data_IF_994724059597
#
_entry.id   IF_994724059597
#
_cell.length_a   1.000
_cell.length_b   1.000
_cell.length_c   1.000
_cell.angle_alpha   90.00
_cell.angle_beta   90.00
_cell.angle_gamma   90.00
#
_symmetry.space_group_name_H-M   'P 1'
#
loop_
_entity.id
_entity.type
_entity.pdbx_description
1 polymer ?
#
# COMPACT_ATOMS: atom_id res chain seq x y z
N UNK A 1 -8.46 0.91 17.72
CA UNK A 1 -9.36 1.07 18.72
C UNK A 1 -9.82 -0.28 19.44
N UNK A 2 -9.56 -0.75 20.60
CA UNK A 2 -9.82 -1.38 21.14
C UNK A 2 -11.09 -1.70 21.53
N UNK A 3 -12.24 -2.30 21.27
CA UNK A 3 -13.42 -2.33 21.69
C UNK A 3 -13.15 -3.42 22.85
N UNK A 4 -13.22 -2.95 24.04
CA UNK A 4 -13.86 -4.80 25.20
C UNK A 4 -14.41 -5.28 24.88
N UNK A 5 -15.15 -6.11 24.50
CA UNK A 5 -15.60 -7.24 24.27
C UNK A 5 -16.55 -7.79 25.21
N UNK A 6 -17.69 -7.53 25.44
CA UNK A 6 -18.50 -8.02 26.51
C UNK A 6 -19.57 -9.19 25.99
N UNK A 7 -19.92 -9.58 25.50
CA UNK A 7 -21.11 -10.49 24.83
C UNK A 7 -20.97 -11.82 24.66
N UNK A 8 -22.36 -12.30 24.08
CA UNK A 8 -22.34 -13.77 23.44
C UNK A 8 -21.15 -13.70 22.26
N UNK A 9 -20.70 -14.78 21.57
CA UNK A 9 -19.83 -14.71 20.67
C UNK A 9 -20.67 -13.80 19.07
N UNK A 10 -22.07 -13.65 19.14
CA UNK A 10 -22.56 -13.56 18.52
C UNK A 10 -22.85 -11.36 18.00
N UNK A 11 -22.24 -11.03 19.45
CA UNK A 11 -22.61 -9.61 19.18
C UNK A 11 -21.33 -8.88 20.23
N UNK A 12 -20.94 -8.36 19.22
CA UNK A 12 -19.63 -7.06 20.24
C UNK A 12 -20.77 -5.75 20.78
N UNK A 13 -20.34 -5.01 21.77
CA UNK A 13 -20.90 -4.21 22.19
C UNK A 13 -19.68 -3.45 23.33
N UNK A 14 -19.61 -2.13 22.70
CA UNK A 14 -19.08 -1.46 23.54
C UNK A 14 -19.32 -1.36 25.03
N UNK A 15 -18.21 -0.95 25.96
CA UNK A 15 -18.85 -0.99 27.89
C UNK A 15 -18.64 0.75 27.65
N UNK A 16 -18.05 1.53 26.35
CA UNK A 16 -18.20 3.24 26.85
C UNK A 16 -19.76 3.34 26.25
N UNK A 17 -20.19 4.23 26.47
CA UNK A 17 -21.11 5.09 25.94
C UNK A 17 -20.54 6.08 24.48
N UNK A 18 -21.03 6.18 23.33
CA UNK A 18 -20.54 6.44 22.28
C UNK A 18 -20.89 6.25 21.01
N UNK A 19 -21.22 6.77 19.89
CA UNK A 19 -21.37 6.43 18.70
C UNK A 19 -20.08 5.99 17.70
N UNK A 20 -20.29 4.60 17.31
CA UNK A 20 -19.61 3.97 16.55
C UNK A 20 -19.09 4.61 15.71
N UNK A 21 -17.87 4.82 15.45
CA UNK A 21 -16.86 5.29 14.03
C UNK A 21 -15.97 4.45 13.66
N UNK A 22 -15.53 3.77 12.64
CA UNK A 22 -14.93 2.95 12.25
C UNK A 22 -13.93 3.55 10.53
N UNK A 23 -12.88 3.72 10.59
CA UNK A 23 -12.05 3.56 9.52
C UNK A 23 -12.69 4.71 8.61
N UNK A 24 -12.46 6.18 9.87
CA UNK A 24 -13.22 7.51 8.77
C UNK A 24 -14.95 7.57 8.68
N UNK A 25 -15.65 6.67 9.32
CA UNK A 25 -17.11 6.09 8.86
C UNK A 25 -17.98 6.15 9.89
N UNK A 26 -18.45 7.13 10.25
CA UNK A 26 -19.54 6.95 10.49
C UNK A 26 -20.87 6.39 10.59
N UNK A 27 -21.31 4.78 11.04
CA UNK A 27 -22.15 3.73 10.40
C UNK A 27 -23.20 3.85 11.04
N UNK A 28 -24.24 3.79 10.30
CA UNK A 28 -25.78 4.17 10.86
C UNK A 28 -26.23 2.61 11.15
N UNK A 29 -27.73 2.43 11.75
CA UNK A 29 -28.58 0.92 11.83
C UNK A 29 -28.48 0.57 10.91
N UNK A 30 -28.41 -0.63 10.52
CA UNK A 30 -28.67 -1.98 9.55
C UNK A 30 -27.11 -1.69 8.59
N UNK A 31 -26.39 -1.01 8.91
CA UNK A 31 -24.87 -1.15 8.09
C UNK A 31 -24.02 -2.21 8.19
N UNK A 32 -23.67 -2.87 7.10
CA UNK A 32 -22.54 -4.09 7.85
C UNK A 32 -20.93 -3.94 7.71
N UNK A 33 -20.65 -3.95 8.48
CA UNK A 33 -19.40 -3.72 9.25
C UNK A 33 -18.59 -5.17 9.06
N UNK A 34 -17.02 -5.20 8.37
CA UNK A 34 -16.09 -5.74 8.62
C UNK A 34 -15.23 -5.66 9.74
N UNK A 35 -15.20 -6.53 10.30
CA UNK A 35 -14.54 -6.54 11.83
C UNK A 35 -13.16 -7.73 11.57
N UNK A 36 -12.22 -6.96 11.63
CA UNK A 36 -10.92 -7.79 11.47
C UNK A 36 -9.56 -7.08 11.93
N UNK A 37 -8.32 -8.03 12.48
CA UNK A 37 -7.26 -7.58 13.06
C UNK A 37 -7.58 -7.46 14.54
N UNK A 38 -8.82 -8.37 15.16
CA UNK A 38 -9.16 -7.89 16.71
C UNK A 38 -7.76 -8.88 17.34
N UNK A 39 -7.49 -8.39 18.65
CA UNK A 39 -6.66 -9.51 19.08
C UNK A 39 -7.13 -10.81 19.72
N UNK A 40 -8.68 -10.97 20.09
CA UNK A 40 -9.06 -12.19 19.62
C UNK A 40 -9.94 -12.53 18.30
N UNK A 41 -8.99 -13.59 17.54
CA UNK A 41 -9.52 -13.17 16.09
C UNK A 41 -10.50 -14.30 16.02
N UNK A 42 -10.87 -14.62 16.57
CA UNK A 42 -12.60 -15.30 17.14
C UNK A 42 -13.59 -14.29 16.29
N UNK A 43 -13.44 -13.47 16.94
CA UNK A 43 -14.20 -12.48 16.99
C UNK A 43 -14.06 -11.59 15.89
N UNK A 44 -13.36 -12.18 15.32
CA UNK A 44 -13.40 -11.33 13.47
C UNK A 44 -14.32 -11.57 12.73
N UNK A 45 -15.01 -10.93 11.72
CA UNK A 45 -16.54 -11.25 10.74
C UNK A 45 -17.11 -9.91 10.48
N UNK A 46 -17.74 -10.42 9.94
CA UNK A 46 -19.09 -9.15 9.62
C UNK A 46 -19.99 -9.20 10.50
N UNK A 47 -20.42 -7.79 10.95
CA UNK A 47 -21.60 -7.60 11.76
C UNK A 47 -22.45 -6.47 11.27
N UNK A 48 -23.56 -6.69 11.58
CA UNK A 48 -24.66 -5.85 11.56
C UNK A 48 -24.34 -4.53 12.29
N UNK A 49 -24.64 -3.05 12.63
CA UNK A 49 -25.22 -1.97 13.58
C UNK A 49 -26.52 -2.35 13.66
N UNK A 50 -26.88 -2.74 14.95
CA UNK A 50 -28.01 -2.79 15.67
C UNK A 50 -28.12 -1.59 16.67
N UNK A 51 -26.95 -1.53 17.25
CA UNK A 51 -27.32 -0.11 18.17
C UNK A 51 -26.07 0.60 17.95
N UNK A 52 -26.43 2.33 16.87
CA UNK A 52 -25.14 3.32 16.80
C UNK A 52 -25.01 3.60 18.11
N UNK A 53 -25.07 3.80 18.94
CA UNK A 53 -25.10 4.61 20.25
C UNK A 53 -25.10 5.86 19.68
N UNK A 54 -24.71 6.28 21.05
CA UNK A 54 -24.44 8.24 21.44
C UNK A 54 -23.90 7.83 23.16
N UNK A 55 -24.07 9.55 23.29
CA UNK A 55 -23.10 10.02 24.72
C UNK A 55 -24.10 9.32 25.80
N UNK A 56 -24.90 8.56 25.70
CA UNK A 56 -25.85 7.62 27.25
C UNK A 56 -25.70 6.39 26.47
N UNK A 57 -25.78 5.85 25.43
CA UNK A 57 -25.78 4.70 24.80
C UNK A 57 -24.54 4.03 24.39
N UNK A 58 -24.22 2.55 24.85
CA UNK A 58 -22.83 2.22 23.94
C UNK A 58 -23.58 1.44 22.23
N UNK A 59 -22.72 1.69 21.59
CA UNK A 59 -23.12 1.19 20.30
C UNK A 59 -23.50 -0.53 20.17
N UNK A 60 -24.02 -1.29 19.44
CA UNK A 60 -24.07 -2.70 19.63
C UNK A 60 -23.59 -3.19 18.02
N UNK A 61 -23.32 -3.99 17.92
CA UNK A 61 -22.87 -4.67 16.42
C UNK A 61 -23.76 -6.18 16.67
N UNK A 62 -24.18 -6.64 15.80
CA UNK A 62 -24.82 -8.42 15.52
C UNK A 62 -24.22 -8.98 14.72
N UNK A 63 -23.80 -10.31 14.59
CA UNK A 63 -22.94 -10.51 13.33
C UNK A 63 -24.72 -10.66 12.28
N UNK A 64 -23.80 -10.21 11.41
CA UNK A 64 -25.13 -10.49 9.75
C UNK A 64 -25.37 -11.62 9.28
N UNK A 65 -26.56 -11.63 8.90
CA UNK A 65 -27.19 -12.91 8.32
C UNK A 65 -27.10 -12.10 6.80
N UNK A 66 -26.07 -13.56 6.31
CA UNK A 66 -26.13 -15.03 6.55
C UNK A 66 -24.91 -15.49 6.93
N UNK A 67 -23.71 -14.83 7.70
CA UNK A 67 -22.45 -15.18 7.96
C UNK A 67 -22.64 -15.24 9.78
N UNK A 68 -24.04 -15.44 10.15
CA UNK A 68 -24.37 -15.40 11.37
C UNK A 68 -24.31 -16.99 11.89
N UNK A 69 -24.45 -17.73 11.01
CA UNK A 69 -24.31 -19.50 11.47
C UNK A 69 -22.70 -19.63 11.08
N UNK A 70 -22.26 -20.64 11.59
CA UNK A 70 -21.07 -21.39 11.60
C UNK A 70 -20.69 -22.37 9.80
N UNK A 71 -22.03 -22.46 9.65
CA UNK A 71 -22.61 -23.26 8.14
C UNK A 71 -22.44 -22.49 7.02
N UNK A 72 -22.58 -21.10 7.32
CA UNK A 72 -22.70 -19.67 6.27
C UNK A 72 -20.99 -19.56 5.94
N UNK A 73 -20.47 -19.15 6.69
CA UNK A 73 -18.83 -18.86 7.05
C UNK A 73 -17.82 -20.15 6.35
N UNK A 74 -17.47 -19.98 5.46
CA UNK A 74 -16.26 -20.54 4.74
C UNK A 74 -15.21 -20.03 4.49
N UNK A 75 -13.92 -21.01 4.96
CA UNK A 75 -12.64 -20.45 4.44
C UNK A 75 -12.50 -19.77 2.63
N UNK A 76 -12.24 -19.10 2.45
CA UNK A 76 -12.32 -18.62 0.82
C UNK A 76 -13.50 -17.68 0.78
N UNK A 77 -14.56 -17.03 1.72
CA UNK A 77 -15.40 -16.25 1.78
C UNK A 77 -14.99 -14.76 1.54
N UNK A 78 -15.36 -14.19 0.44
CA UNK A 78 -14.98 -13.10 -0.34
C UNK A 78 -16.03 -11.94 0.39
N UNK A 79 -15.26 -11.14 0.76
CA UNK A 79 -16.11 -9.47 0.80
C UNK A 79 -15.26 -7.93 0.23
N UNK A 80 -16.26 -7.39 -0.48
CA UNK A 80 -15.56 -5.98 -0.81
C UNK A 80 -16.56 -4.81 0.60
N UNK A 81 -15.27 -4.49 0.67
CA UNK A 81 -15.49 -3.38 1.57
C UNK A 81 -15.23 -1.99 0.83
N UNK A 82 -16.77 -1.51 0.91
CA UNK A 82 -17.19 -0.15 -0.40
C UNK A 82 -16.67 0.99 0.91
N UNK A 83 -16.52 1.35 1.79
CA UNK A 83 -16.20 2.98 2.27
C UNK A 83 -15.21 2.32 3.17
N UNK A 84 -14.36 3.15 3.37
CA UNK A 84 -13.39 3.20 4.81
C UNK A 84 -12.09 4.48 4.14
N UNK A 85 -11.58 5.16 4.85
CA UNK A 85 -10.17 5.96 4.54
C UNK A 85 -9.30 4.91 4.38
N UNK A 86 -8.75 4.25 4.82
CA UNK A 86 -7.97 2.68 4.65
C UNK A 86 -8.33 1.65 4.08
N UNK A 87 -9.58 1.34 4.48
CA UNK A 87 -9.73 -0.09 3.82
C UNK A 87 -11.28 0.17 2.88
N UNK A 88 -11.68 1.34 2.60
CA UNK A 88 -12.52 1.18 1.38
C UNK A 88 -12.09 0.97 0.37
N UNK A 89 -13.27 0.02 -0.71
CA UNK A 89 -12.65 -0.29 -2.35
C UNK A 89 -11.67 -1.21 -2.28
N UNK A 90 -11.54 -2.21 -1.04
CA UNK A 90 -10.76 -3.27 -0.96
C UNK A 90 -11.31 -4.41 -0.96
N UNK A 91 -10.71 -6.09 -1.53
CA UNK A 91 -11.27 -7.15 -1.24
C UNK A 91 -10.70 -8.09 -0.14
N UNK A 92 -11.08 -8.24 0.39
CA UNK A 92 -10.96 -9.84 1.75
C UNK A 92 -11.64 -11.14 1.70
N UNK A 93 -10.90 -11.42 1.56
CA UNK A 93 -11.36 -12.82 2.07
C UNK A 93 -11.01 -13.45 3.51
N UNK A 94 -11.51 -14.80 3.74
CA UNK A 94 -11.56 -15.58 5.07
C UNK A 94 -10.55 -16.51 4.86
N UNK A 95 -9.57 -16.70 5.75
CA UNK A 95 -8.56 -17.89 5.04
C UNK A 95 -8.77 -19.19 6.36
N UNK A 96 -9.09 -19.43 7.24
CA UNK A 96 -9.94 -20.26 8.24
C UNK A 96 -9.83 -21.53 7.56
N UNK A 97 -9.74 -22.90 7.97
CA UNK A 97 -9.59 -24.31 7.09
C UNK A 97 -10.98 -24.66 7.78
N UNK A 98 -12.01 -25.36 6.58
CA UNK A 98 -12.95 -25.80 7.29
C UNK A 98 -14.12 -24.83 7.99
N UNK A 99 -15.61 -25.29 8.22
CA UNK A 99 -16.52 -24.97 8.94
C UNK A 99 -15.54 -24.42 10.39
N UNK A 100 -15.96 -22.94 10.92
CA UNK A 100 -15.45 -22.75 12.10
C UNK A 100 -16.39 -22.83 13.10
N UNK A 101 -15.66 -22.34 14.58
CA UNK A 101 -16.64 -22.66 15.33
C UNK A 101 -16.61 -21.27 15.97
N UNK A 102 -17.58 -20.42 16.16
CA UNK A 102 -17.68 -19.25 16.54
C UNK A 102 -17.27 -19.13 18.16
N UNK A 103 -16.46 -18.14 18.49
CA UNK A 103 -15.76 -17.90 19.87
C UNK A 103 -14.49 -18.62 20.19
N UNK A 104 -14.34 -19.95 19.10
CA UNK A 104 -12.90 -20.19 19.54
C UNK A 104 -12.14 -20.74 18.18
N UNK A 105 -12.34 -20.57 16.97
CA UNK A 105 -12.08 -20.50 15.77
C UNK A 105 -11.51 -18.73 15.53
N UNK A 106 -10.11 -19.08 14.77
CA UNK A 106 -9.64 -17.84 14.34
C UNK A 106 -10.02 -17.84 12.87
N UNK A 107 -11.13 -15.97 13.06
CA UNK A 107 -11.24 -16.01 11.73
C UNK A 107 -10.58 -14.93 11.21
N UNK A 108 -9.18 -15.51 10.46
CA UNK A 108 -8.24 -14.69 9.84
C UNK A 108 -8.76 -13.54 8.90
N UNK A 109 -8.69 -12.53 8.30
CA UNK A 109 -8.78 -12.29 7.21
C UNK A 109 -7.83 -11.51 6.46
N UNK A 110 -7.76 -11.88 5.40
CA UNK A 110 -6.53 -11.67 4.64
C UNK A 110 -7.38 -10.50 3.09
N UNK A 111 -6.52 -9.63 2.88
CA UNK A 111 -6.57 -8.43 1.50
C UNK A 111 -6.29 -8.86 0.72
N UNK A 112 -7.21 -9.81 -0.10
CA UNK A 112 -6.70 -10.19 -2.04
C UNK A 112 -6.75 -9.14 -2.95
N UNK A 113 -7.51 -7.92 -2.79
CA UNK A 113 -7.48 -6.72 -3.81
C UNK A 113 -7.80 -5.79 -3.30
N UNK A 114 -6.87 -4.67 -3.99
CA UNK A 114 -7.12 -3.33 -3.08
C UNK A 114 -5.89 -2.57 -4.04
N UNK A 115 -6.28 -1.57 -5.20
CA UNK A 115 -5.22 -0.73 -5.74
C UNK A 115 -4.19 0.52 -4.26
N UNK A 116 -5.21 0.77 -3.08
CA UNK A 116 -4.87 1.22 -2.20
C UNK A 116 -3.59 0.85 -1.26
N UNK A 117 -3.35 -0.07 -1.35
CA UNK A 117 -2.23 -0.82 -0.60
C UNK A 117 -1.13 -0.72 -1.20
N UNK A 118 -0.46 -0.50 -2.65
CA UNK A 118 0.92 -0.05 -2.91
C UNK A 118 1.08 1.68 -2.43
N UNK A 119 2.21 1.49 -1.92
CA UNK A 119 2.40 2.79 -1.69
C UNK A 119 3.38 3.27 -2.49
N UNK A 120 3.74 4.22 -2.88
CA UNK A 120 4.96 4.74 -3.89
C UNK A 120 5.71 5.14 -2.84
N UNK A 121 7.01 3.88 -3.24
CA UNK A 121 8.07 4.61 -2.59
C UNK A 121 9.38 6.00 -2.91
N UNK A 122 10.48 6.10 -2.59
CA UNK A 122 10.53 7.26 -2.99
C UNK A 122 11.26 7.44 -4.76
N UNK A 123 11.09 8.42 -5.29
CA UNK A 123 11.22 8.85 -7.00
C UNK A 123 9.55 7.97 -7.39
N UNK A 124 8.92 7.26 -7.17
CA UNK A 124 7.86 6.56 -7.83
C UNK A 124 6.57 7.82 -7.05
N UNK A 125 5.71 8.13 -7.87
CA UNK A 125 4.22 8.62 -7.68
C UNK A 125 3.24 7.95 -7.69
N UNK A 126 2.28 7.87 -7.26
CA UNK A 126 0.92 7.30 -7.38
C UNK A 126 -0.63 8.25 -7.33
N UNK A 127 -1.02 7.45 -8.63
CA UNK A 127 -2.73 8.43 -8.45
C UNK A 127 -3.31 7.33 -9.23
N UNK A 128 -4.39 7.40 -8.13
CA UNK A 128 -5.30 6.41 -8.51
C UNK A 128 -5.13 4.71 -8.58
N UNK A 129 -4.76 3.92 -9.87
CA UNK A 129 -4.07 2.97 -9.85
C UNK A 129 -3.30 2.65 -10.84
N UNK A 130 -2.22 4.04 -11.17
CA UNK A 130 -1.20 4.54 -11.95
C UNK A 130 -0.04 4.40 -10.74
N UNK A 131 1.16 4.05 -11.58
CA UNK A 131 2.21 4.48 -10.49
C UNK A 131 3.16 4.64 -11.49
N UNK A 132 3.64 6.16 -11.13
CA UNK A 132 4.24 6.59 -12.31
C UNK A 132 5.41 7.00 -11.53
N UNK A 133 6.98 7.22 -12.35
CA UNK A 133 8.36 7.32 -12.22
C UNK A 133 8.37 8.65 -12.08
N UNK A 134 8.85 9.58 -10.75
CA UNK A 134 9.37 10.45 -10.67
C UNK A 134 10.70 11.07 -11.14
N UNK A 135 10.95 11.51 -12.57
CA UNK A 135 12.27 12.20 -12.80
C UNK A 135 12.35 13.67 -13.23
N UNK A 136 13.61 13.70 -12.96
CA UNK A 136 13.81 15.07 -12.54
C UNK A 136 14.31 16.51 -13.76
N UNK A 137 13.75 14.95 -15.12
CA UNK A 137 13.84 16.39 -16.49
C UNK A 137 15.20 16.85 -16.49
N UNK A 138 15.80 16.76 -15.84
CA UNK A 138 17.52 17.34 -16.18
C UNK A 138 18.79 15.93 -16.27
N UNK A 139 18.42 15.40 -15.82
CA UNK A 139 19.40 14.18 -15.44
C UNK A 139 18.76 12.94 -16.63
N UNK A 140 17.91 12.04 -16.30
CA UNK A 140 16.74 11.23 -16.66
C UNK A 140 15.67 11.84 -16.85
N UNK A 141 14.51 11.44 -18.48
CA UNK A 141 13.50 11.51 -18.25
C UNK A 141 12.77 10.85 -18.75
N UNK A 142 11.51 10.76 -18.82
CA UNK A 142 10.15 9.89 -19.45
C UNK A 142 10.52 10.07 -21.16
N UNK A 143 10.81 9.42 -21.97
CA UNK A 143 10.45 9.35 -23.26
C UNK A 143 10.15 8.50 -24.21
N UNK A 144 8.73 8.59 -24.88
CA UNK A 144 7.83 7.49 -25.17
C UNK A 144 7.73 5.97 -24.66
N UNK A 145 7.33 5.98 -23.19
CA UNK A 145 7.20 4.94 -22.26
C UNK A 145 8.60 4.42 -22.05
N UNK A 146 9.88 5.10 -22.20
CA UNK A 146 10.85 4.04 -21.39
C UNK A 146 11.61 5.78 -20.82
N UNK A 147 12.54 4.76 -19.44
CA UNK A 147 12.99 6.02 -19.26
C UNK A 147 14.81 5.76 -19.70
N UNK A 148 15.13 7.49 -20.08
CA UNK A 148 16.38 7.46 -20.54
C UNK A 148 17.19 8.40 -19.82
N UNK A 149 18.22 8.30 -19.98
CA UNK A 149 19.33 9.82 -19.66
C UNK A 149 18.92 10.74 -20.74
N UNK A 150 18.45 11.76 -20.50
CA UNK A 150 18.24 13.10 -21.11
C UNK A 150 19.84 13.59 -21.98
N UNK A 151 19.61 14.02 -23.25
CA UNK A 151 20.55 14.49 -23.62
C UNK A 151 21.54 15.36 -23.37
N UNK A 152 22.45 16.03 -22.83
CA UNK A 152 23.38 16.52 -22.10
C UNK A 152 22.74 16.14 -20.81
N UNK A 153 22.25 15.10 -20.03
CA UNK A 153 21.85 14.91 -18.82
C UNK A 153 23.08 14.46 -17.67
N UNK A 154 24.02 13.93 -18.95
CA UNK A 154 25.41 13.81 -17.43
C UNK A 154 26.08 14.88 -17.94
N UNK A 155 26.55 15.46 -16.24
CA UNK A 155 27.23 16.54 -16.30
C UNK A 155 28.97 15.99 -15.34
N UNK A 156 29.53 16.45 -16.04
CA UNK A 156 31.10 16.37 -15.20
C UNK A 156 30.65 16.20 -13.78
N UNK A 157 30.30 16.53 -12.88
CA UNK A 157 29.73 16.60 -11.39
C UNK A 157 29.16 14.74 -11.13
N UNK A 158 28.65 14.29 -12.69
CA UNK A 158 28.15 12.93 -11.73
C UNK A 158 29.20 11.77 -12.63
N UNK A 159 29.88 12.07 -13.21
CA UNK A 159 31.19 11.92 -13.73
C UNK A 159 32.78 11.57 -12.63
N UNK A 160 32.04 11.01 -11.31
CA UNK A 160 33.03 11.25 -10.40
C UNK A 160 34.19 9.80 -10.58
N UNK A 161 35.37 10.19 -11.06
CA UNK A 161 35.95 9.40 -11.43
C UNK A 161 36.77 8.96 -12.66
N UNK A 162 37.77 8.12 -12.79
CA UNK A 162 38.27 7.44 -14.20
C UNK A 162 37.38 7.18 -14.91
N UNK A 163 37.22 7.76 -16.03
CA UNK A 163 36.31 7.47 -17.20
C UNK A 163 37.32 6.03 -17.85
N UNK A 164 37.05 5.00 -18.03
CA UNK A 164 38.25 4.04 -18.71
C UNK A 164 37.90 4.61 -20.30
N UNK A 165 39.03 5.10 -21.02
CA UNK A 165 39.07 5.08 -22.49
C UNK A 165 38.87 4.15 -23.36
N UNK A 166 38.57 3.17 -22.87
CA UNK A 166 37.90 1.73 -23.97
C UNK A 166 36.96 1.76 -24.04
N UNK A 167 36.12 2.69 -22.94
CA UNK A 167 34.60 3.01 -23.01
C UNK A 167 33.75 4.01 -23.73
N UNK A 168 35.12 4.88 -24.38
CA UNK A 168 35.17 6.09 -25.38
C UNK A 168 35.09 5.98 -26.75
N UNK A 169 34.24 5.82 -27.64
CA UNK A 169 34.22 5.14 -29.12
C UNK A 169 34.75 6.56 -29.67
N UNK A 170 35.34 6.37 -30.13
CA UNK A 170 35.86 7.83 -31.07
C UNK A 170 36.01 8.84 -30.54
N UNK A 171 36.72 8.91 -29.47
CA UNK A 171 37.85 10.00 -28.92
C UNK A 171 38.52 10.85 -29.70
N UNK A 172 38.24 11.87 -30.28
CA UNK A 172 38.78 12.88 -30.56
C UNK A 172 38.72 14.13 -30.14
N UNK A 173 39.98 15.04 -29.65
CA UNK A 173 40.51 16.38 -29.07
C UNK A 173 40.08 17.27 -30.36
N UNK A 174 39.38 17.80 -30.22
CA UNK A 174 39.67 19.26 -30.81
C UNK A 174 40.01 20.29 -29.57
N UNK A 175 41.29 21.09 -30.15
CA UNK A 175 42.02 21.79 -29.84
C UNK A 175 41.07 23.14 -30.35
N UNK A 176 39.90 23.94 -29.14
CA UNK A 176 39.39 25.27 -29.73
C UNK A 176 39.50 26.05 -28.65
N UNK A 177 40.33 26.17 -27.59
CA UNK A 177 41.37 27.34 -27.02
C UNK A 177 42.42 26.75 -26.40
N UNK A 178 43.17 28.17 -26.69
CA UNK A 178 44.57 27.96 -25.44
C UNK A 178 44.45 28.28 -24.54
N UNK A 179 43.21 27.96 -23.70
CA UNK A 179 43.09 27.91 -22.15
C UNK A 179 43.10 27.00 -21.58
N UNK A 180 43.26 25.53 -21.49
CA UNK A 180 43.08 24.01 -21.08
C UNK A 180 44.19 23.91 -21.09
N UNK A 181 44.04 22.78 -19.06
CA UNK A 181 45.16 22.33 -18.91
C UNK A 181 46.00 21.19 -19.52
N UNK A 182 47.25 21.64 -18.97
CA UNK A 182 47.87 20.04 -19.96
C UNK A 182 47.58 18.94 -19.55
N UNK A 183 47.34 18.25 -20.68
CA UNK A 183 47.11 16.70 -21.03
C UNK A 183 48.06 16.07 -20.44
N UNK A 184 48.04 15.29 -19.54
CA UNK A 184 49.05 14.45 -19.29
C UNK A 184 48.77 13.15 -19.90
N UNK A 185 49.58 12.91 -20.96
CA UNK A 185 49.30 11.27 -21.44
C UNK A 185 50.45 10.81 -21.09
N UNK A 186 49.75 9.25 -19.88
CA UNK A 186 50.82 8.44 -19.19
C UNK A 186 51.96 7.66 -19.88
N UNK A 187 52.14 7.81 -20.94
CA UNK A 187 53.30 7.21 -21.78
C UNK A 187 53.85 8.10 -22.86
N UNK A 188 54.85 7.91 -23.10
CA UNK A 188 55.53 8.55 -24.45
C UNK A 188 54.72 7.49 -25.53
N UNK A 189 53.94 8.54 -26.29
CA UNK A 189 54.02 8.46 -27.92
C UNK A 189 55.19 8.58 -28.71
N UNK A 190 55.76 7.19 -28.98
CA UNK A 190 56.27 6.77 -30.27
C UNK A 190 55.65 6.76 -31.47
N UNK A 191 55.82 8.39 -32.42
CA UNK A 191 55.54 8.24 -33.81
C UNK A 191 56.87 7.28 -34.64
N UNK A 192 55.96 6.17 -35.50
CA UNK A 192 56.73 5.98 -36.31
C UNK A 192 56.42 6.92 -38.03
#
# INVERSE_FOLDING_TARGET
MIASLVGSEMCIRDRSNGAITMDGVSPVVNDRILVKDQTAPAQNGIYVVTTQGDGSTPFVLTRATPEDQPAELSGGSFIFVEEGTANGDNGYVFTHTGQPTFGTTALDVTQFSGAGQITAGAALSKSGNQMDVEVDNSSIEVNADALRVKALGVTNAMLAGSIDGAKIENFVFTDESSTQGAITIGSPMEFL
#
